data_IF_077184707357
#
_entry.id   IF_077184707357
#
_cell.length_a   1.000
_cell.length_b   1.000
_cell.length_c   1.000
_cell.angle_alpha   90.00
_cell.angle_beta   90.00
_cell.angle_gamma   90.00
#
_symmetry.space_group_name_H-M   'P 1'
#
loop_
_entity.id
_entity.type
_entity.pdbx_description
1 polymer ?
#
# COMPACT_ATOMS: atom_id res chain seq x y z
N UNK A 1 -8.24 -16.47 0.32
CA UNK A 1 -7.24 -16.56 -0.71
C UNK A 1 -5.87 -16.83 0.19
N UNK A 2 -4.82 -18.17 -0.12
CA UNK A 2 -3.68 -17.95 0.82
C UNK A 2 -2.72 -16.55 0.78
N UNK A 3 -2.25 -16.29 1.29
CA UNK A 3 -0.95 -15.26 1.70
C UNK A 3 0.10 -15.64 0.49
N UNK A 4 0.56 -14.91 -0.28
CA UNK A 4 1.95 -15.72 -0.69
C UNK A 4 2.84 -16.10 -0.33
N UNK A 5 3.78 -17.41 0.04
CA UNK A 5 4.76 -17.30 0.88
C UNK A 5 5.95 -15.87 0.46
N UNK A 6 6.07 -14.99 1.70
CA UNK A 6 7.04 -14.06 0.99
C UNK A 6 8.45 -13.56 1.71
N UNK A 7 8.27 -15.18 2.68
CA UNK A 7 9.58 -15.17 3.26
C UNK A 7 10.91 -14.99 2.43
N UNK A 8 11.69 -14.20 2.89
CA UNK A 8 12.81 -14.67 1.63
C UNK A 8 12.79 -13.79 0.38
N UNK A 9 11.65 -13.24 0.23
CA UNK A 9 11.48 -12.76 -1.22
C UNK A 9 11.75 -10.87 -0.79
N UNK A 10 11.96 -10.44 -1.73
CA UNK A 10 11.73 -9.21 -2.24
C UNK A 10 10.60 -8.77 -2.97
N UNK A 11 10.04 -7.60 -2.13
CA UNK A 11 8.74 -6.66 -2.24
C UNK A 11 9.05 -5.26 -2.69
N UNK A 12 8.22 -4.90 -3.18
CA UNK A 12 8.20 -3.66 -3.77
C UNK A 12 7.10 -3.25 -3.12
N UNK A 13 6.85 -1.95 -2.17
CA UNK A 13 6.07 -0.96 -1.77
C UNK A 13 5.65 -0.05 -2.47
N UNK A 14 4.77 0.47 -3.09
CA UNK A 14 4.08 1.07 -3.94
C UNK A 14 3.55 2.44 -3.37
N UNK A 15 3.92 3.65 -3.35
CA UNK A 15 3.21 4.36 -2.85
C UNK A 15 1.65 4.72 -2.99
N UNK A 16 1.02 4.91 -1.80
CA UNK A 16 -0.56 5.01 -1.23
C UNK A 16 -0.23 6.54 -2.22
N UNK A 17 -1.58 6.27 -3.31
CA UNK A 17 -1.78 7.25 -4.22
C UNK A 17 -3.40 8.10 -3.68
N UNK A 18 -4.21 7.31 -2.92
CA UNK A 18 -5.19 7.73 -2.82
C UNK A 18 -5.73 8.12 -1.11
N UNK A 19 -5.57 9.09 -0.57
CA UNK A 19 -6.54 8.99 0.74
C UNK A 19 -7.50 9.91 1.40
N UNK A 20 -8.45 9.75 1.47
CA UNK A 20 -9.59 9.94 1.62
C UNK A 20 -10.20 9.94 2.72
N UNK A 21 -10.37 11.64 3.38
CA UNK A 21 -11.21 11.91 4.45
C UNK A 21 -12.30 12.12 4.79
N UNK A 22 -13.34 11.78 4.98
CA UNK A 22 -14.63 12.08 5.21
C UNK A 22 -15.01 13.40 5.12
N UNK A 23 -16.00 14.51 5.47
CA UNK A 23 -16.71 15.53 5.36
C UNK A 23 -16.28 15.99 7.07
N UNK A 24 -16.15 15.22 7.75
CA UNK A 24 -16.21 15.54 9.51
C UNK A 24 -14.75 15.72 9.53
N UNK A 25 -14.06 14.94 8.74
CA UNK A 25 -12.49 15.25 8.67
C UNK A 25 -11.52 16.08 7.98
N UNK A 26 -12.93 16.81 6.97
CA UNK A 26 -12.05 17.96 6.26
C UNK A 26 -11.13 19.55 6.85
N UNK A 27 -11.65 19.17 8.28
CA UNK A 27 -10.45 20.37 8.85
C UNK A 27 -9.48 19.56 9.49
N UNK A 28 -9.34 18.64 9.51
CA UNK A 28 -7.60 17.81 9.70
C UNK A 28 -6.51 18.42 9.05
N UNK A 29 -5.51 19.07 10.00
CA UNK A 29 -4.64 19.40 8.81
C UNK A 29 -3.35 18.56 8.42
N UNK A 30 -3.84 17.53 8.85
CA UNK A 30 -2.87 16.52 7.95
C UNK A 30 -3.59 15.67 6.69
N UNK A 31 -4.54 14.79 7.15
CA UNK A 31 -5.62 14.34 6.36
C UNK A 31 -6.00 15.14 5.29
N UNK A 32 -6.52 16.48 5.93
CA UNK A 32 -7.48 17.46 4.24
C UNK A 32 -5.94 18.29 3.52
N UNK A 33 -4.70 18.00 3.39
CA UNK A 33 -3.31 17.87 2.76
C UNK A 33 -2.95 16.86 1.88
N UNK A 34 -3.22 16.37 0.99
CA UNK A 34 -2.60 15.27 0.24
C UNK A 34 -1.11 15.19 -0.07
N UNK A 35 -0.15 16.20 -0.16
CA UNK A 35 1.23 16.25 0.11
C UNK A 35 1.59 15.85 1.42
N UNK A 36 0.73 15.92 2.58
CA UNK A 36 1.17 15.66 3.51
C UNK A 36 0.93 13.95 3.85
N UNK A 37 -0.62 13.85 3.62
CA UNK A 37 -1.35 12.53 4.26
C UNK A 37 -0.65 11.50 3.22
N UNK A 38 -0.13 11.45 2.19
CA UNK A 38 0.43 10.20 1.66
C UNK A 38 1.61 9.88 1.62
N UNK A 39 2.88 11.04 1.91
CA UNK A 39 4.36 10.44 2.42
C UNK A 39 4.09 9.81 3.79
N UNK A 40 3.28 10.65 4.73
CA UNK A 40 2.97 10.17 6.01
C UNK A 40 2.44 8.77 5.97
N UNK A 41 1.48 8.45 5.24
CA UNK A 41 0.71 6.93 4.98
C UNK A 41 1.70 5.86 4.57
N UNK A 42 2.36 6.38 4.35
CA UNK A 42 3.63 5.58 3.32
C UNK A 42 4.50 5.24 4.50
N UNK A 43 5.10 6.40 5.26
CA UNK A 43 5.86 5.98 6.19
C UNK A 43 5.37 4.81 7.23
N UNK A 44 4.18 5.18 7.96
CA UNK A 44 3.71 4.09 8.24
C UNK A 44 2.99 3.05 7.95
N UNK A 45 2.92 2.82 7.07
CA UNK A 45 2.80 1.37 5.99
C UNK A 45 4.00 0.72 5.88
N UNK A 46 5.17 1.34 5.44
CA UNK A 46 6.18 0.86 5.66
C UNK A 46 7.03 0.39 7.07
N UNK A 47 7.11 0.93 7.82
CA UNK A 47 7.32 0.73 9.47
C UNK A 47 6.67 -0.60 9.98
N UNK A 48 5.51 -0.53 9.77
CA UNK A 48 4.59 -1.86 10.03
C UNK A 48 4.86 -2.88 9.34
N UNK A 49 4.82 -2.80 8.18
CA UNK A 49 5.17 -4.22 7.55
C UNK A 49 7.20 -4.70 7.66
N UNK A 50 8.09 -3.76 7.83
CA UNK A 50 9.59 -4.31 8.52
C UNK A 50 9.33 -4.36 9.65
N UNK A 51 8.85 -4.15 10.83
CA UNK A 51 7.93 -4.42 11.93
C UNK A 51 7.46 -5.70 11.86
N UNK A 52 7.19 -6.23 11.54
CA UNK A 52 5.67 -7.31 11.32
C UNK A 52 6.16 -8.28 10.60
N UNK A 53 7.20 -8.62 9.23
CA UNK A 53 8.16 -9.46 8.99
C UNK A 53 8.81 -9.09 8.14
N UNK A 54 9.93 -9.00 9.63
CA UNK A 54 11.15 -8.58 9.28
C UNK A 54 12.26 -9.57 8.32
N UNK A 55 11.20 -11.23 7.91
CA UNK A 55 11.95 -12.25 6.77
C UNK A 55 11.90 -11.40 5.75
N UNK A 56 11.14 -10.56 5.57
CA UNK A 56 11.03 -10.16 3.57
C UNK A 56 11.80 -8.71 3.78
N UNK A 57 12.55 -8.53 2.37
CA UNK A 57 13.02 -7.25 2.14
C UNK A 57 11.65 -6.38 1.80
N UNK A 58 11.09 -4.98 2.47
CA UNK A 58 11.15 -4.73 1.47
C UNK A 58 11.14 -3.44 1.27
N UNK A 59 11.34 -3.09 0.04
CA UNK A 59 11.24 -1.97 -1.04
C UNK A 59 10.85 -1.07 -1.21
N UNK A 60 11.19 0.24 0.24
CA UNK A 60 9.86 1.25 0.07
C UNK A 60 9.67 2.38 -0.94
N UNK A 61 9.14 3.55 -1.04
CA UNK A 61 8.71 3.94 -2.16
C UNK A 61 9.55 5.20 -2.48
N UNK A 62 10.24 5.31 -1.46
CA UNK A 62 11.65 6.44 -1.60
C UNK A 62 12.89 5.56 -2.33
N UNK A 63 12.83 4.40 -2.36
CA UNK A 63 13.96 3.93 -3.06
C UNK A 63 13.21 3.26 -4.82
N UNK A 64 11.52 3.11 -4.38
CA UNK A 64 11.22 3.24 -6.04
C UNK A 64 10.97 4.15 -6.75
N UNK A 65 11.01 5.16 -6.20
CA UNK A 65 10.91 6.63 -7.19
C UNK A 65 12.86 7.10 -7.35
N UNK A 66 13.21 6.50 -6.71
CA UNK A 66 14.87 6.74 -6.70
C UNK A 66 15.33 5.61 -8.15
N UNK A 67 14.46 4.36 -8.20
CA UNK A 67 15.11 3.22 -9.44
C UNK A 67 14.47 4.15 -10.70
N UNK A 68 13.22 4.69 -10.70
CA UNK A 68 12.63 4.91 -11.52
C UNK A 68 13.11 6.69 -12.45
N UNK A 69 13.30 7.26 -11.36
CA UNK A 69 14.32 8.24 -11.47
C UNK A 69 15.52 8.19 -12.56
N UNK A 70 16.44 6.80 -11.99
CA UNK A 70 17.46 6.30 -12.90
C UNK A 70 17.30 6.15 -14.40
N UNK A 71 16.17 5.05 -14.23
CA UNK A 71 15.49 4.30 -15.57
C UNK A 71 14.64 5.53 -16.11
N UNK A 72 14.65 6.44 -16.56
CA UNK A 72 14.03 8.11 -17.38
C UNK A 72 13.76 7.38 -18.31
N UNK A 73 12.54 7.74 -18.70
CA UNK A 73 12.03 6.73 -20.26
C UNK A 73 11.42 5.60 -20.42
N UNK A 74 11.98 4.40 -19.35
CA UNK A 74 11.12 3.26 -19.05
C UNK A 74 10.62 2.98 -18.01
N UNK A 75 10.31 3.74 -17.38
CA UNK A 75 9.62 3.59 -15.71
C UNK A 75 8.76 4.74 -15.67
N UNK A 76 7.87 4.43 -15.32
CA UNK A 76 6.49 4.98 -14.64
C UNK A 76 7.39 5.66 -13.63
N UNK A 77 7.14 7.06 -12.78
CA UNK A 77 6.82 7.98 -11.36
C UNK A 77 6.23 6.53 -10.98
N UNK A 78 6.46 5.86 -9.57
CA UNK A 78 5.49 4.91 -8.89
C UNK A 78 4.26 6.32 -8.23
N UNK A 79 4.56 7.32 -8.34
CA UNK A 79 3.47 8.31 -7.67
C UNK A 79 2.13 8.49 -8.51
N UNK A 80 2.33 8.85 -10.38
CA UNK A 80 1.70 8.86 -11.18
C UNK A 80 0.88 7.16 -11.76
N UNK A 81 1.30 6.49 -11.26
CA UNK A 81 0.62 5.16 -11.17
C UNK A 81 -0.60 5.06 -11.09
N UNK A 82 -1.62 5.10 -11.98
CA UNK A 82 -3.34 4.61 -10.99
C UNK A 82 -3.45 3.27 -10.94
N UNK A 83 -4.16 4.02 -9.48
CA UNK A 83 -4.34 2.04 -8.72
C UNK A 83 -5.64 1.63 -8.62
N UNK A 84 -6.93 2.54 -9.04
CA UNK A 84 -8.19 2.31 -9.18
C UNK A 84 -8.60 1.00 -9.46
N UNK A 85 -8.15 0.24 -10.83
CA UNK A 85 -8.51 -1.27 -10.35
C UNK A 85 -8.24 -1.67 -9.93
N UNK A 86 -7.25 -1.68 -9.13
CA UNK A 86 -6.82 -2.39 -8.08
C UNK A 86 -7.70 -3.02 -6.40
N UNK A 87 -8.58 -1.84 -6.67
CA UNK A 87 -9.80 -1.33 -5.32
C UNK A 87 -11.22 -2.81 -5.92
N UNK A 88 -10.98 -3.04 -6.88
CA UNK A 88 -12.24 -3.58 -7.58
C UNK A 88 -11.89 -5.47 -7.12
N UNK A 89 -12.31 -6.05 -5.68
CA UNK A 89 -11.96 -7.25 -5.99
C UNK A 89 -12.44 -8.02 -6.65
N UNK A 90 -13.15 -8.09 -8.32
CA UNK A 90 -13.36 -9.36 -8.58
C UNK A 90 -12.27 -9.07 -9.53
N UNK A 91 -11.21 -8.18 -9.70
CA UNK A 91 -10.34 -7.88 -10.75
C UNK A 91 -9.29 -9.30 -10.77
N UNK A 92 -9.52 -10.05 -12.19
CA UNK A 92 -8.73 -11.56 -11.79
C UNK A 92 -6.95 -11.25 -12.26
N UNK A 93 -6.69 -10.41 -13.33
CA UNK A 93 -5.54 -10.64 -13.62
C UNK A 93 -5.48 -8.77 -13.94
N UNK A 94 -4.67 -8.02 -13.72
CA UNK A 94 -4.02 -6.30 -14.26
C UNK A 94 -3.50 -6.02 -15.41
N UNK A 95 -5.17 -4.97 -15.67
CA UNK A 95 -4.77 -4.86 -17.45
C UNK A 95 -3.62 -3.72 -17.46
N UNK A 96 -3.18 -3.77 -18.46
CA UNK A 96 -2.23 -2.61 -19.29
C UNK A 96 -3.27 -1.48 -19.15
N UNK A 97 -2.26 -0.15 -18.74
CA UNK A 97 -0.97 -0.05 -18.58
C UNK A 97 -0.58 -0.30 -17.39
N UNK A 98 -0.95 -0.64 -16.60
CA UNK A 98 -0.59 -0.68 -14.98
C UNK A 98 0.20 -2.14 -14.90
N UNK A 99 -0.27 -3.10 -15.55
CA UNK A 99 0.45 -4.12 -15.15
C UNK A 99 2.21 -4.31 -16.22
N UNK A 100 2.03 -3.79 -17.07
CA UNK A 100 3.39 -3.46 -17.63
C UNK A 100 4.17 -2.41 -16.94
N UNK A 101 3.75 -1.44 -16.11
CA UNK A 101 4.18 -0.51 -15.16
C UNK A 101 4.49 -0.94 -14.08
N UNK A 102 3.87 -1.64 -13.38
CA UNK A 102 4.57 -2.43 -12.19
C UNK A 102 5.54 -3.62 -12.67
N UNK A 103 5.21 -4.45 -13.79
CA UNK A 103 6.00 -5.40 -14.27
C UNK A 103 7.84 -4.65 -14.09
N UNK A 104 7.67 -3.71 -14.89
CA UNK A 104 9.09 -2.13 -15.18
C UNK A 104 9.35 -1.76 -13.45
N UNK A 105 8.97 -1.58 -13.00
CA UNK A 105 9.26 -0.61 -11.54
C UNK A 105 10.04 -1.66 -10.90
N UNK A 106 9.33 -2.87 -10.72
CA UNK A 106 9.14 -4.13 -9.72
C UNK A 106 10.88 -4.73 -10.06
N UNK A 107 11.05 -5.26 -11.59
CA UNK A 107 12.48 -5.49 -12.16
C UNK A 107 13.61 -4.75 -11.93
N UNK A 108 12.95 -3.41 -11.91
CA UNK A 108 14.33 -1.66 -11.15
C UNK A 108 14.72 -2.24 -10.37
N UNK A 109 14.22 -2.99 -9.17
CA UNK A 109 14.56 -3.30 -7.58
C UNK A 109 14.65 -4.64 -7.33
N UNK A 110 14.46 -5.54 -8.48
CA UNK A 110 15.04 -7.22 -8.60
C UNK A 110 14.44 -7.61 -7.67
N UNK A 111 12.57 -7.12 -7.43
CA UNK A 111 11.55 -7.97 -6.81
C UNK A 111 10.82 -8.97 -7.77
N UNK A 112 10.00 -9.36 -6.60
CA UNK A 112 9.06 -10.23 -7.58
C UNK A 112 7.44 -9.79 -7.70
N UNK A 113 7.33 -9.47 -5.90
CA UNK A 113 5.86 -9.04 -5.98
C UNK A 113 6.15 -7.34 -5.81
N UNK A 114 4.54 -6.75 -5.95
CA UNK A 114 4.62 -5.61 -5.64
C UNK A 114 3.30 -5.42 -4.94
N UNK A 115 3.34 -4.68 -3.21
CA UNK A 115 2.24 -4.40 -2.44
C UNK A 115 1.85 -3.30 -2.75
N UNK A 116 0.74 -3.16 -2.95
CA UNK A 116 -0.19 -1.48 -4.06
C UNK A 116 -1.20 -1.30 -2.04
N UNK A 117 -0.62 0.04 -1.39
CA UNK A 117 -1.74 0.08 -1.30
C UNK A 117 -2.92 0.99 -1.89
N UNK A 118 -3.89 0.51 -1.90
CA UNK A 118 -4.43 1.34 -3.20
C UNK A 118 -5.51 2.38 -3.12
N UNK A 119 -6.23 2.49 -1.87
CA UNK A 119 -6.57 3.68 -1.14
C UNK A 119 -6.48 3.20 0.67
N UNK A 120 -7.09 5.02 1.02
CA UNK A 120 -7.13 4.66 2.46
C UNK A 120 -8.61 5.76 2.83
N UNK A 121 -9.41 5.28 3.33
CA UNK A 121 -10.37 6.08 3.73
C UNK A 121 -10.42 5.97 5.31
N UNK A 122 -10.65 7.29 5.75
CA UNK A 122 -10.68 7.92 7.04
C UNK A 122 -12.37 8.31 7.31
N UNK A 123 -12.89 7.79 7.89
CA UNK A 123 -14.33 7.81 8.91
C UNK A 123 -14.28 8.44 9.92
N UNK A 124 -15.08 9.79 10.16
CA UNK A 124 -15.18 9.50 11.88
C UNK A 124 -16.42 9.25 12.21
N UNK A 125 -16.18 8.23 13.79
CA UNK A 125 -17.26 7.86 14.22
C UNK A 125 -18.02 7.97 15.39
N UNK A 126 -18.87 7.93 15.60
CA UNK A 126 -19.70 8.52 16.68
C UNK A 126 -19.46 9.10 18.08
N UNK A 127 -18.50 7.63 17.90
CA UNK A 127 -17.64 7.96 19.45
C UNK A 127 -16.98 8.80 19.88
N UNK A 128 -16.36 9.87 18.41
CA UNK A 128 -15.36 10.53 18.33
C UNK A 128 -14.00 10.06 17.97
N UNK A 129 -14.24 8.64 18.01
CA UNK A 129 -12.55 7.84 16.95
C UNK A 129 -12.66 8.39 15.80
N UNK A 130 -11.95 8.02 14.83
CA UNK A 130 -11.37 7.75 13.70
C UNK A 130 -10.93 6.66 13.21
N UNK A 131 -11.54 5.98 12.51
CA UNK A 131 -11.96 4.56 11.63
C UNK A 131 -11.37 4.70 10.21
N UNK A 132 -10.34 3.97 10.16
CA UNK A 132 -9.72 4.22 8.56
C UNK A 132 -10.13 2.60 8.09
N UNK A 133 -9.88 2.55 7.01
CA UNK A 133 -10.23 1.54 5.64
C UNK A 133 -8.86 1.72 4.66
N UNK A 134 -8.00 0.70 4.63
CA UNK A 134 -6.80 0.62 3.50
C UNK A 134 -7.00 -0.18 2.98
N UNK A 135 -6.63 -0.60 1.40
CA UNK A 135 -7.02 -1.48 0.86
C UNK A 135 -5.46 -1.63 0.42
N UNK A 136 -5.28 -3.08 0.33
CA UNK A 136 -3.53 -3.41 0.36
C UNK A 136 -4.16 -4.85 -0.86
N UNK A 137 -3.09 -4.40 -1.82
CA UNK A 137 -2.81 -5.62 -3.00
C UNK A 137 -2.02 -6.27 -3.20
N UNK A 138 -1.36 -7.61 -3.40
CA UNK A 138 0.02 -8.01 -3.58
C UNK A 138 0.06 -8.19 -5.03
N UNK A 139 0.47 -8.27 -5.74
CA UNK A 139 0.53 -8.40 -7.24
C UNK A 139 1.64 -8.85 -7.37
N UNK A 140 1.60 -10.50 -8.31
CA UNK A 140 2.62 -10.94 -8.98
C UNK A 140 2.91 -10.33 -10.27
N UNK A 141 4.44 -9.51 -9.99
CA UNK A 141 4.24 -8.44 -11.14
C UNK A 141 4.58 -9.41 -12.44
N UNK A 142 5.22 -10.77 -12.46
CA UNK A 142 5.46 -11.50 -13.52
C UNK A 142 4.50 -11.98 -14.22
N UNK A 143 2.62 -12.57 -13.73
CA UNK A 143 2.20 -12.42 -14.17
C UNK A 143 0.85 -11.89 -13.76
N UNK A 144 0.90 -10.77 -13.60
CA UNK A 144 0.13 -9.26 -13.44
C UNK A 144 -1.17 -10.10 -12.45
N UNK A 145 -1.21 -10.84 -11.84
CA UNK A 145 -2.49 -11.62 -11.40
C UNK A 145 -2.01 -11.27 -9.62
N UNK A 146 -3.01 -10.40 -9.10
CA UNK A 146 -3.62 -9.85 -7.46
C UNK A 146 -3.41 -11.47 -6.67
N UNK A 147 -2.25 -11.81 -6.17
CA UNK A 147 -1.77 -13.00 -5.40
C UNK A 147 -2.59 -12.67 -4.00
N UNK A 148 -2.88 -11.60 -3.18
CA UNK A 148 -3.86 -11.32 -2.32
C UNK A 148 -3.90 -9.92 -1.92
N UNK A 149 -5.10 -9.78 -1.47
CA UNK A 149 -6.14 -8.97 -1.15
C UNK A 149 -6.24 -8.94 0.42
N UNK A 150 -6.36 -7.67 0.89
CA UNK A 150 -6.60 -7.19 2.05
C UNK A 150 -7.62 -5.67 2.52
N UNK A 151 -8.71 -6.07 3.17
CA UNK A 151 -9.10 -4.31 4.11
C UNK A 151 -8.42 -4.78 5.15
N UNK A 152 -7.65 -3.54 5.45
CA UNK A 152 -7.07 -3.26 6.47
C UNK A 152 -7.87 -2.49 7.56
N UNK A 153 -8.74 -2.60 8.60
CA UNK A 153 -9.73 -1.92 9.46
C UNK A 153 -8.89 -1.64 10.85
N UNK A 154 -9.38 -0.10 10.82
CA UNK A 154 -8.47 0.05 12.27
C UNK A 154 -9.66 1.14 12.90
N UNK A 155 -9.73 1.37 14.14
CA UNK A 155 -10.75 2.44 14.71
C UNK A 155 -9.57 2.95 16.07
N UNK A 156 -9.19 4.25 15.88
CA UNK A 156 -8.82 5.11 17.53
C UNK A 156 -8.76 6.73 17.52
N UNK A 157 -8.43 7.00 18.33
CA UNK A 157 -8.61 8.39 18.92
C UNK A 157 -7.92 9.34 17.68
N UNK A 158 -6.90 8.61 16.89
CA UNK A 158 -6.22 9.70 15.95
C UNK A 158 -5.78 8.70 14.77
N UNK A 159 -5.57 9.25 13.79
CA UNK A 159 -5.76 9.04 12.50
C UNK A 159 -4.37 7.90 12.33
N UNK A 160 -2.99 8.43 12.85
CA UNK A 160 -2.40 7.45 13.34
C UNK A 160 -2.39 6.33 13.88
N UNK A 161 -3.34 6.14 14.98
CA UNK A 161 -3.03 5.16 15.76
C UNK A 161 -4.44 4.34 14.92
N UNK A 162 -5.40 4.63 14.50
CA UNK A 162 -6.26 4.16 13.59
C UNK A 162 -5.65 3.61 12.37
N UNK A 163 -4.64 4.09 11.72
CA UNK A 163 -3.58 3.37 10.55
C UNK A 163 -2.76 1.93 10.77
N UNK A 164 -2.18 2.36 12.12
CA UNK A 164 -1.71 1.51 12.92
C UNK A 164 -2.31 0.19 13.73
N UNK A 165 -3.56 0.49 14.01
CA UNK A 165 -4.54 -0.57 14.35
C UNK A 165 -4.93 -1.24 13.01
N UNK A 166 -5.35 -0.88 12.09
CA UNK A 166 -5.45 -1.28 10.92
C UNK A 166 -4.17 -2.63 10.28
N UNK A 167 -3.25 -1.87 10.39
CA UNK A 167 -1.92 -2.34 9.48
C UNK A 167 -2.05 -3.47 10.96
N UNK A 168 -1.85 -3.76 12.02
CA UNK A 168 -1.93 -4.44 13.41
C UNK A 168 -2.45 -5.54 12.83
N UNK A 169 -4.11 -5.31 12.30
CA UNK A 169 -5.08 -7.01 12.10
C UNK A 169 -4.79 -7.03 10.88
N UNK A 170 -4.16 -6.52 9.85
CA UNK A 170 -3.97 -7.26 8.48
C UNK A 170 -2.46 -8.24 8.49
N UNK A 171 -1.78 -7.28 8.49
CA UNK A 171 0.06 -7.64 8.27
C UNK A 171 -0.34 -9.63 9.86
N UNK A 172 -0.01 -10.40 9.37
CA UNK A 172 0.08 -11.84 10.02
C UNK A 172 1.59 -11.41 10.66
N UNK A 173 0.90 -12.03 11.78
CA UNK A 173 2.14 -12.10 12.87
C UNK A 173 3.14 -13.01 11.81
N UNK A 174 4.75 -12.80 11.84
CA UNK A 174 5.22 -13.98 11.29
C UNK A 174 5.74 -15.12 12.79
N UNK A 175 5.38 -15.96 12.10
CA UNK A 175 5.49 -17.51 12.90
C UNK A 175 4.33 -17.75 14.35
N UNK A 176 3.46 -17.70 14.08
CA UNK A 176 1.96 -18.37 14.71
C UNK A 176 1.72 -19.68 13.61
N UNK A 177 2.68 -20.86 13.65
CA UNK A 177 1.75 -21.99 12.87
C UNK A 177 1.26 -22.71 13.83
#
# INVERSE_FOLDING_TARGET
MATPALSGQKVAVLPLTLAVPDLALSSDTLLSVRAKVLPWADSLVLEALTGRAPEVTWVGPRELRRAARRATGLATDPDHMGHALLRDPLLKVVPDPLRSQIRTLVALVDARYALVPASAVFLKEANGNVKVELKLVIVDARTGVPAWRSIAVGSATTPAMALRAALAAVLPVAGVQ
#
